data_IF_307680278822
#
_entry.id   IF_307680278822
#
_cell.length_a   1.000
_cell.length_b   1.000
_cell.length_c   1.000
_cell.angle_alpha   90.00
_cell.angle_beta   90.00
_cell.angle_gamma   90.00
#
_symmetry.space_group_name_H-M   'P 1'
#
loop_
_entity.id
_entity.type
_entity.pdbx_description
1 polymer ?
#
# COMPACT_ATOMS: atom_id res chain seq x y z
N UNK A 1 -28.72 -13.11 -33.43
CA UNK A 1 -28.54 -12.72 -31.84
C UNK A 1 -28.27 -13.91 -31.19
N UNK A 2 -27.76 -14.29 -30.65
CA UNK A 2 -27.25 -15.83 -29.99
C UNK A 2 -27.51 -15.67 -28.40
N UNK A 3 -28.96 -16.33 -28.25
CA UNK A 3 -29.21 -17.30 -27.26
C UNK A 3 -28.39 -16.82 -25.89
N UNK A 4 -28.22 -15.93 -24.97
CA UNK A 4 -27.38 -16.39 -24.02
C UNK A 4 -27.99 -17.20 -23.22
N UNK A 5 -27.91 -18.54 -23.01
CA UNK A 5 -28.74 -19.60 -22.21
C UNK A 5 -29.20 -18.47 -20.63
N UNK A 6 -30.25 -18.50 -20.31
CA UNK A 6 -30.80 -18.00 -19.25
C UNK A 6 -30.07 -18.64 -17.91
N UNK A 7 -29.72 -19.53 -18.01
CA UNK A 7 -28.22 -20.78 -17.05
C UNK A 7 -27.14 -19.97 -16.64
N UNK A 8 -27.13 -18.88 -17.83
CA UNK A 8 -25.38 -18.36 -17.06
C UNK A 8 -25.42 -17.25 -16.51
N UNK A 9 -26.75 -16.66 -17.24
CA UNK A 9 -27.06 -15.25 -15.65
C UNK A 9 -26.65 -15.30 -14.56
N UNK A 10 -27.62 -16.21 -13.65
CA UNK A 10 -27.31 -16.26 -12.48
C UNK A 10 -25.79 -16.87 -11.54
N UNK A 11 -25.08 -17.37 -12.49
CA UNK A 11 -23.63 -17.92 -12.19
C UNK A 11 -22.66 -16.64 -12.34
N UNK A 12 -23.11 -15.58 -13.85
CA UNK A 12 -21.94 -14.43 -13.92
C UNK A 12 -22.40 -13.66 -12.54
N UNK A 13 -23.84 -13.61 -12.09
CA UNK A 13 -24.06 -12.50 -10.88
C UNK A 13 -23.34 -12.52 -9.78
N UNK A 14 -22.88 -14.39 -9.59
CA UNK A 14 -22.80 -14.72 -8.48
C UNK A 14 -21.11 -14.07 -8.46
N UNK A 15 -20.63 -14.65 -9.58
CA UNK A 15 -19.00 -14.64 -9.70
C UNK A 15 -18.93 -13.01 -9.58
N UNK A 16 -19.49 -11.70 -10.35
CA UNK A 16 -19.01 -10.21 -9.92
C UNK A 16 -19.47 -9.95 -8.75
N UNK A 17 -20.25 -10.55 -8.06
CA UNK A 17 -20.64 -10.46 -6.67
C UNK A 17 -19.65 -10.92 -5.39
N UNK A 18 -19.07 -11.99 -6.19
CA UNK A 18 -17.70 -12.64 -5.12
C UNK A 18 -16.59 -11.95 -5.43
N UNK A 19 -16.08 -11.48 -6.56
CA UNK A 19 -14.65 -10.55 -7.28
C UNK A 19 -15.15 -8.99 -6.44
N UNK A 20 -16.42 -8.59 -6.31
CA UNK A 20 -16.64 -7.40 -5.69
C UNK A 20 -16.46 -7.09 -4.48
N UNK A 21 -16.57 -8.03 -3.74
CA UNK A 21 -16.14 -8.75 -2.47
C UNK A 21 -14.86 -8.96 -1.89
N UNK A 22 -14.10 -9.09 -3.25
CA UNK A 22 -12.42 -9.69 -2.92
C UNK A 22 -12.09 -7.94 -2.45
N UNK A 23 -11.27 -7.97 -1.16
CA UNK A 23 -10.28 -6.69 -0.96
C UNK A 23 -9.28 -6.93 -2.30
N UNK A 24 -8.57 -5.28 -2.53
CA UNK A 24 -7.69 -5.06 -3.46
C UNK A 24 -6.37 -5.98 -2.95
N UNK A 25 -5.83 -7.43 -3.35
CA UNK A 25 -5.08 -7.90 -3.12
C UNK A 25 -3.62 -7.16 -3.18
N UNK A 26 -3.73 -5.86 -3.80
CA UNK A 26 -2.87 -4.61 -3.76
C UNK A 26 -2.66 -3.77 -2.73
N UNK A 27 -2.20 -4.84 -1.51
CA UNK A 27 -1.63 -4.41 -0.08
C UNK A 27 -0.53 -3.09 0.12
N UNK A 28 -0.65 -2.85 1.08
CA UNK A 28 0.94 -2.12 1.39
C UNK A 28 1.82 -2.90 1.45
N UNK A 29 3.09 -2.09 0.67
CA UNK A 29 4.59 -3.10 0.63
C UNK A 29 5.18 -2.44 1.72
N UNK A 30 5.91 -3.23 2.97
CA UNK A 30 6.70 -3.04 3.50
C UNK A 30 8.43 -2.72 3.15
N UNK A 31 8.73 -3.63 2.39
CA UNK A 31 10.02 -3.66 2.02
C UNK A 31 10.17 -2.34 1.21
N UNK A 32 8.93 -1.94 -0.10
CA UNK A 32 9.15 -1.32 -0.45
C UNK A 32 9.39 0.34 -0.46
N UNK A 33 8.08 0.43 0.38
CA UNK A 33 8.04 1.60 1.69
C UNK A 33 9.35 1.57 2.37
N UNK A 34 10.22 0.73 3.14
CA UNK A 34 11.70 1.13 3.75
C UNK A 34 12.36 1.42 2.69
N UNK A 35 12.35 0.79 1.62
CA UNK A 35 13.72 1.57 0.60
C UNK A 35 13.51 2.65 -0.29
N UNK A 36 12.08 3.16 -0.09
CA UNK A 36 11.63 4.43 -0.92
C UNK A 36 12.45 5.70 0.07
N UNK A 37 12.11 5.03 1.35
CA UNK A 37 12.17 6.06 2.70
C UNK A 37 13.73 6.12 3.10
N UNK A 38 14.90 5.62 1.98
CA UNK A 38 16.40 5.54 2.57
C UNK A 38 16.74 6.88 2.30
N UNK A 39 16.03 7.63 1.16
CA UNK A 39 16.28 9.33 0.88
C UNK A 39 16.19 10.25 2.22
N UNK A 40 15.53 9.46 3.36
CA UNK A 40 15.60 10.33 4.80
C UNK A 40 16.72 9.76 5.52
N UNK A 41 17.41 8.93 5.47
CA UNK A 41 18.68 8.46 6.40
C UNK A 41 19.26 9.81 6.81
N UNK A 42 19.97 10.32 5.71
CA UNK A 42 20.60 11.54 6.14
C UNK A 42 20.62 12.32 7.46
N UNK A 43 18.74 12.41 7.26
CA UNK A 43 18.30 13.61 7.94
C UNK A 43 18.07 12.69 9.61
N UNK A 44 17.61 11.57 9.39
CA UNK A 44 17.28 10.47 10.39
C UNK A 44 18.72 10.63 11.28
N UNK A 45 19.81 10.17 10.75
CA UNK A 45 20.89 9.86 11.57
C UNK A 45 21.59 11.35 11.72
N UNK A 46 20.87 12.52 11.84
CA UNK A 46 21.39 13.78 12.20
C UNK A 46 22.74 14.12 11.26
N UNK A 47 22.44 14.32 10.22
CA UNK A 47 23.87 14.52 9.07
C UNK A 47 23.16 15.80 8.76
N UNK A 48 22.16 15.48 8.35
CA UNK A 48 21.34 17.32 8.06
C UNK A 48 20.82 17.95 8.54
N UNK A 49 20.61 19.55 9.21
CA UNK A 49 19.45 19.83 9.22
C UNK A 49 17.77 20.12 9.10
N UNK A 50 17.98 19.46 8.46
CA UNK A 50 16.45 19.66 7.25
C UNK A 50 16.67 18.43 6.40
N UNK A 51 15.37 17.63 6.19
CA UNK A 51 15.17 16.37 5.30
C UNK A 51 15.36 17.01 3.59
N UNK A 52 15.84 15.82 3.13
CA UNK A 52 16.35 16.32 1.74
C UNK A 52 14.27 16.50 1.08
N UNK A 53 14.24 17.37 -0.13
CA UNK A 53 13.09 17.35 -0.74
C UNK A 53 12.43 15.79 -1.40
N UNK A 54 13.80 14.93 -1.32
CA UNK A 54 13.37 13.39 -1.75
C UNK A 54 12.85 12.86 -0.82
N UNK A 55 13.01 12.94 0.59
CA UNK A 55 12.70 12.58 1.57
C UNK A 55 11.48 12.77 1.65
N UNK A 56 11.17 13.84 1.58
CA UNK A 56 9.63 14.62 1.72
C UNK A 56 8.78 13.58 0.99
N UNK A 57 9.29 13.59 -0.74
CA UNK A 57 8.01 12.84 -1.53
C UNK A 57 8.23 12.18 -1.77
N UNK A 58 9.35 11.08 -0.52
CA UNK A 58 8.92 9.57 -0.30
C UNK A 58 8.05 9.51 0.68
N UNK A 59 7.89 9.94 1.29
CA UNK A 59 7.03 10.00 2.86
C UNK A 59 5.32 9.87 2.36
N UNK A 60 5.86 11.13 1.33
CA UNK A 60 3.97 11.35 0.57
C UNK A 60 3.74 9.86 -0.51
N UNK A 61 4.06 9.47 -1.03
CA UNK A 61 4.21 8.54 -1.94
C UNK A 61 3.71 7.22 -1.04
N UNK A 62 4.79 6.98 0.16
CA UNK A 62 4.18 5.91 1.21
C UNK A 62 3.16 6.19 1.77
N UNK A 63 2.55 7.35 2.27
CA UNK A 63 1.30 7.98 2.45
C UNK A 63 0.54 7.21 1.75
N UNK A 64 0.39 7.56 0.20
CA UNK A 64 -0.34 7.39 -0.70
C UNK A 64 -0.83 6.00 -1.02
N UNK A 65 0.21 5.16 -0.84
CA UNK A 65 0.55 3.80 -0.56
C UNK A 65 -0.41 2.61 0.29
N UNK A 66 -1.06 3.54 1.32
CA UNK A 66 -1.99 2.97 2.22
C UNK A 66 -2.87 3.86 2.83
N UNK A 67 -4.19 3.61 1.36
CA UNK A 67 -5.43 4.41 1.70
C UNK A 67 -6.60 4.37 2.76
N UNK A 68 -5.91 2.89 3.26
CA UNK A 68 -7.26 2.44 4.14
C UNK A 68 -6.29 2.27 5.64
N UNK A 69 -7.43 2.03 6.56
CA UNK A 69 -6.76 1.84 7.75
C UNK A 69 -6.18 0.86 8.15
N UNK A 70 -6.67 -0.28 7.77
CA UNK A 70 -5.65 -1.08 8.17
C UNK A 70 -4.10 -1.53 7.42
N UNK A 71 -4.06 -1.26 6.04
CA UNK A 71 -2.70 -0.63 5.27
C UNK A 71 -2.45 0.32 6.30
N UNK A 72 -2.52 1.78 6.76
CA UNK A 72 -1.81 2.93 7.43
C UNK A 72 -1.23 1.74 8.88
N UNK A 73 -2.04 0.82 9.57
CA UNK A 73 -1.71 0.05 10.71
C UNK A 73 -0.51 -0.97 10.57
N UNK A 74 -0.78 -1.31 9.13
CA UNK A 74 0.56 -2.36 8.53
C UNK A 74 1.51 -1.58 8.33
N UNK A 75 1.48 -0.27 7.63
CA UNK A 75 2.34 0.56 7.84
C UNK A 75 3.58 1.16 9.13
N UNK A 76 2.01 1.46 9.72
CA UNK A 76 3.05 1.93 11.20
C UNK A 76 3.42 1.04 12.14
N UNK A 77 3.25 -0.42 11.58
CA UNK A 77 4.04 -1.50 12.53
C UNK A 77 5.09 -1.80 12.23
N UNK A 78 5.55 -1.69 10.46
CA UNK A 78 6.54 -2.08 9.54
C UNK A 78 7.62 -0.86 9.63
N UNK A 79 6.99 0.46 9.92
CA UNK A 79 8.30 1.58 9.71
C UNK A 79 8.67 1.43 11.70
N UNK A 80 7.61 1.52 12.39
CA UNK A 80 8.20 1.51 13.29
C UNK A 80 9.15 0.31 13.69
N UNK A 81 9.05 -0.94 13.06
CA UNK A 81 10.33 -2.15 13.31
C UNK A 81 11.17 -1.65 12.49
N UNK A 82 11.52 -0.91 11.29
CA UNK A 82 12.40 -0.73 11.02
C UNK A 82 13.29 0.51 11.26
N UNK A 83 12.50 1.30 12.56
CA UNK A 83 13.24 2.20 13.47
C UNK A 83 14.12 1.26 14.74
N UNK A 84 13.39 0.35 14.79
CA UNK A 84 13.89 -0.47 16.11
C UNK A 84 14.93 -1.79 15.90
N UNK A 85 14.99 -2.05 14.66
CA UNK A 85 15.85 -2.82 13.83
C UNK A 85 17.13 -2.39 13.62
N UNK A 86 17.59 -1.03 13.86
CA UNK A 86 18.69 -0.54 13.98
C UNK A 86 19.33 -0.03 14.73
#
# INVERSE_FOLDING_TARGET
MKSVSASVFPLAIVLVLTVAAMKPVNGFNCLEAKLSLLSCLPFLSNNTDKPPTACCDAVVDVKASAPTKPELRTACECLMKAATDS
#
